data_IF_891587903158
#
_entry.id   IF_891587903158
#
_cell.length_a   1.000
_cell.length_b   1.000
_cell.length_c   1.000
_cell.angle_alpha   90.00
_cell.angle_beta   90.00
_cell.angle_gamma   90.00
#
_symmetry.space_group_name_H-M   'P 1'
#
loop_
_entity.id
_entity.type
_entity.pdbx_description
1 polymer ?
#
# COMPACT_ATOMS: atom_id res chain seq x y z
N UNK A 1 53.19 6.77 24.16
CA UNK A 1 53.46 5.50 23.15
C UNK A 1 52.79 5.88 21.84
N UNK A 2 53.42 6.66 21.14
CA UNK A 2 53.22 7.12 19.52
C UNK A 2 53.34 5.70 18.64
N UNK A 3 51.64 5.86 18.16
CA UNK A 3 51.06 4.97 17.29
C UNK A 3 51.85 5.71 15.53
N UNK A 4 52.90 4.54 15.17
CA UNK A 4 53.81 5.07 14.37
C UNK A 4 52.32 4.42 13.06
N UNK A 5 52.35 5.29 11.97
CA UNK A 5 51.17 5.66 10.64
C UNK A 5 51.92 4.75 9.69
N UNK A 6 51.75 3.56 9.35
CA UNK A 6 53.23 2.94 8.21
C UNK A 6 51.90 3.06 7.10
N UNK A 7 53.12 3.49 6.57
CA UNK A 7 52.14 4.12 5.20
C UNK A 7 52.91 2.95 4.21
N UNK A 8 52.06 2.26 3.61
CA UNK A 8 52.61 1.20 2.73
C UNK A 8 52.27 1.63 0.92
N UNK A 9 53.28 1.22 0.29
CA UNK A 9 53.63 1.58 -1.02
C UNK A 9 52.42 0.91 -2.16
N UNK A 10 52.15 1.86 -2.70
CA UNK A 10 51.12 1.64 -3.99
C UNK A 10 51.58 0.39 -4.62
N UNK A 11 50.66 -0.71 -4.21
CA UNK A 11 51.29 -1.74 -4.92
C UNK A 11 50.08 -1.54 -6.12
N UNK A 12 51.00 -1.90 -7.52
CA UNK A 12 50.60 -1.95 -8.94
C UNK A 12 49.38 -2.36 -9.04
N UNK A 13 48.46 -1.30 -10.12
CA UNK A 13 47.30 -1.29 -10.39
C UNK A 13 46.49 -2.92 -10.69
N UNK A 14 45.74 -3.59 -9.85
CA UNK A 14 44.95 -4.93 -10.50
C UNK A 14 43.95 -4.00 -11.81
N UNK A 15 43.46 -5.31 -12.44
CA UNK A 15 42.88 -4.57 -13.88
C UNK A 15 41.28 -4.72 -13.10
N UNK A 16 40.87 -3.34 -13.17
CA UNK A 16 39.70 -3.25 -13.36
C UNK A 16 38.67 -4.21 -13.65
N UNK A 17 37.67 -4.95 -13.12
CA UNK A 17 36.71 -5.65 -13.44
C UNK A 17 36.01 -4.46 -14.26
N UNK A 18 35.58 -4.57 -15.21
CA UNK A 18 34.65 -4.31 -15.97
C UNK A 18 33.19 -3.81 -15.63
N UNK A 19 33.28 -2.23 -15.19
CA UNK A 19 31.77 -2.17 -14.37
C UNK A 19 31.15 -2.42 -15.34
N UNK A 20 30.01 -3.24 -14.26
CA UNK A 20 28.27 -3.98 -15.37
C UNK A 20 27.63 -2.76 -15.95
N UNK A 21 27.30 -3.53 -17.51
CA UNK A 21 26.93 -2.72 -18.05
C UNK A 21 25.60 -1.30 -17.68
N UNK A 22 25.82 0.07 -17.89
CA UNK A 22 24.60 1.04 -17.44
C UNK A 22 23.65 0.33 -17.45
N UNK A 23 22.71 0.23 -16.55
CA UNK A 23 21.30 -0.44 -16.57
C UNK A 23 20.53 0.82 -16.91
N UNK A 24 20.16 0.79 -18.09
CA UNK A 24 19.22 1.54 -19.14
C UNK A 24 17.79 1.61 -18.21
N UNK A 25 17.28 2.59 -17.20
CA UNK A 25 16.03 2.49 -17.27
C UNK A 25 15.04 3.19 -17.90
N UNK A 26 14.32 2.52 -18.90
CA UNK A 26 13.30 2.79 -19.51
C UNK A 26 12.34 2.88 -18.91
N UNK A 27 11.08 3.89 -18.90
CA UNK A 27 9.80 4.18 -18.28
C UNK A 27 8.98 2.87 -18.85
N UNK A 28 8.27 2.73 -18.05
CA UNK A 28 7.39 1.45 -18.12
C UNK A 28 5.94 2.04 -18.26
N UNK A 29 5.23 1.27 -19.54
CA UNK A 29 3.75 1.75 -19.73
C UNK A 29 2.86 1.44 -18.45
N UNK A 30 2.09 1.99 -18.29
CA UNK A 30 0.92 1.66 -17.19
C UNK A 30 0.54 0.19 -17.78
N UNK A 31 0.27 0.12 -19.11
CA UNK A 31 -0.21 -1.02 -19.55
C UNK A 31 0.55 -2.47 -19.62
N UNK A 32 1.88 -2.36 -19.79
CA UNK A 32 2.91 -3.25 -19.45
C UNK A 32 2.66 -3.93 -18.25
N UNK A 33 2.44 -3.68 -17.00
CA UNK A 33 2.21 -3.58 -15.86
C UNK A 33 1.54 -5.15 -15.72
N UNK A 34 2.09 -6.24 -14.86
CA UNK A 34 1.28 -7.62 -14.83
C UNK A 34 0.13 -7.49 -14.19
N UNK A 35 -0.50 -6.60 -13.61
CA UNK A 35 -1.36 -6.17 -12.39
C UNK A 35 -2.62 -5.45 -12.55
N UNK A 36 -1.95 -4.46 -14.21
CA UNK A 36 -3.12 -4.04 -15.00
C UNK A 36 -3.40 -4.33 -16.01
N UNK A 37 -4.51 -4.69 -16.01
CA UNK A 37 -5.82 -5.34 -16.96
C UNK A 37 -6.29 -4.38 -17.50
N UNK A 38 -7.13 -4.05 -18.89
CA UNK A 38 -7.36 -3.59 -19.87
C UNK A 38 -8.18 -4.11 -20.25
N UNK A 39 -9.67 -3.96 -19.40
CA UNK A 39 -10.68 -4.63 -19.83
C UNK A 39 -11.61 -5.19 -20.63
N UNK A 40 -11.34 -4.58 -22.15
CA UNK A 40 -11.95 -4.75 -23.24
C UNK A 40 -10.67 -5.83 -24.02
N UNK A 41 -9.66 -6.05 -23.79
CA UNK A 41 -8.59 -6.77 -24.13
C UNK A 41 -8.95 -8.06 -23.75
N UNK A 42 -9.52 -8.55 -22.40
CA UNK A 42 -9.92 -9.52 -21.12
C UNK A 42 -11.49 -9.96 -21.98
N UNK A 43 -12.03 -9.20 -22.96
CA UNK A 43 -13.49 -9.56 -23.19
C UNK A 43 -12.93 -9.63 -25.19
N UNK A 44 -12.22 -9.58 -25.53
CA UNK A 44 -11.49 -9.84 -26.69
C UNK A 44 -11.01 -11.26 -26.68
N UNK A 45 -10.21 -11.38 -25.68
CA UNK A 45 -9.13 -12.83 -25.02
C UNK A 45 -10.58 -13.59 -25.31
N UNK A 46 -11.79 -13.11 -24.14
CA UNK A 46 -12.94 -14.03 -23.80
C UNK A 46 -13.09 -14.58 -25.11
N UNK A 47 -13.62 -13.78 -25.87
CA UNK A 47 -14.45 -14.25 -27.39
C UNK A 47 -13.47 -15.21 -27.79
N UNK A 48 -12.42 -14.42 -28.21
CA UNK A 48 -11.65 -15.56 -29.19
C UNK A 48 -11.32 -16.52 -28.42
N UNK A 49 -11.18 -17.10 -26.82
CA UNK A 49 -11.52 -18.60 -26.34
C UNK A 49 -12.58 -19.21 -26.41
N UNK A 50 -14.07 -18.47 -26.60
CA UNK A 50 -15.48 -19.17 -26.57
C UNK A 50 -15.54 -19.59 -28.22
N UNK A 51 -14.93 -18.50 -28.76
CA UNK A 51 -15.46 -19.07 -30.43
C UNK A 51 -15.07 -20.51 -30.84
N UNK A 52 -15.68 -21.74 -31.37
CA UNK A 52 -15.59 -22.93 -31.30
C UNK A 52 -14.60 -22.96 -33.11
N UNK A 53 -14.31 -21.43 -33.55
CA UNK A 53 -14.35 -21.71 -34.81
C UNK A 53 -12.80 -21.31 -34.73
N UNK A 54 -12.13 -21.21 -34.01
CA UNK A 54 -10.44 -20.76 -34.20
C UNK A 54 -9.61 -21.65 -34.18
N UNK A 55 -8.58 -21.47 -34.46
CA UNK A 55 -7.36 -21.84 -34.98
C UNK A 55 -6.51 -22.51 -33.84
N UNK A 56 -6.13 -23.87 -33.75
CA UNK A 56 -5.03 -23.72 -32.30
C UNK A 56 -4.20 -22.62 -31.81
N UNK A 57 -3.68 -22.23 -32.92
CA UNK A 57 -2.23 -20.77 -32.87
C UNK A 57 -3.34 -19.84 -31.92
N UNK A 58 -4.12 -19.11 -32.39
CA UNK A 58 -4.73 -18.28 -32.12
C UNK A 58 -5.09 -18.55 -30.44
N UNK A 59 -5.87 -19.63 -30.39
CA UNK A 59 -6.28 -20.24 -28.75
C UNK A 59 -4.95 -19.45 -28.05
N UNK A 60 -3.90 -20.74 -28.87
CA UNK A 60 -2.62 -20.12 -27.77
C UNK A 60 -2.17 -19.20 -27.66
N UNK A 61 -2.06 -18.20 -28.67
CA UNK A 61 -1.58 -16.90 -28.23
C UNK A 61 -2.63 -15.90 -27.00
N UNK A 62 -4.06 -15.94 -27.18
CA UNK A 62 -4.83 -15.98 -26.68
C UNK A 62 -4.39 -15.88 -25.26
N UNK A 63 -3.98 -17.65 -24.46
CA UNK A 63 -3.81 -17.96 -23.46
C UNK A 63 -2.19 -17.33 -22.79
N UNK A 64 -1.63 -16.95 -23.98
CA UNK A 64 -0.05 -16.40 -23.70
C UNK A 64 -0.18 -15.40 -23.26
N UNK A 65 -1.11 -14.23 -23.83
CA UNK A 65 -1.72 -13.14 -23.75
C UNK A 65 -1.89 -12.99 -22.24
N UNK A 66 -3.04 -13.55 -22.16
CA UNK A 66 -3.33 -13.57 -20.62
C UNK A 66 -2.81 -14.28 -19.42
N UNK A 67 -1.82 -15.20 -20.34
CA UNK A 67 -0.97 -15.60 -18.53
C UNK A 67 -0.04 -13.93 -18.19
N UNK A 68 0.44 -13.18 -19.22
CA UNK A 68 1.07 -11.91 -19.22
C UNK A 68 0.31 -11.20 -18.42
N UNK A 69 -0.60 -11.10 -18.12
CA UNK A 69 -1.64 -10.58 -16.88
C UNK A 69 -1.91 -11.35 -15.72
N UNK A 70 -2.28 -10.49 -14.72
CA UNK A 70 -3.19 -11.17 -13.34
C UNK A 70 -4.17 -10.07 -13.34
N UNK A 71 -5.60 -10.38 -13.60
CA UNK A 71 -6.70 -10.21 -13.30
C UNK A 71 -6.91 -10.02 -11.68
N UNK A 72 -7.80 -8.87 -10.93
CA UNK A 72 -8.04 -9.17 -9.71
C UNK A 72 -9.45 -10.12 -10.04
N UNK A 73 -9.83 -10.21 -8.59
CA UNK A 73 -10.66 -11.22 -8.19
C UNK A 73 -11.73 -10.32 -9.12
N UNK A 74 -12.15 -8.88 -8.75
CA UNK A 74 -13.83 -8.32 -9.32
C UNK A 74 -13.47 -8.64 -10.59
N UNK A 75 -12.46 -8.26 -11.28
CA UNK A 75 -12.40 -8.47 -12.85
C UNK A 75 -12.75 -10.01 -13.25
N UNK A 76 -12.22 -10.96 -12.80
CA UNK A 76 -12.46 -12.20 -12.81
C UNK A 76 -13.66 -12.51 -12.43
N UNK A 77 -14.81 -12.31 -11.85
CA UNK A 77 -16.12 -12.63 -11.28
C UNK A 77 -17.19 -11.83 -12.25
N UNK A 78 -16.74 -10.44 -12.70
CA UNK A 78 -17.50 -9.92 -13.34
C UNK A 78 -17.16 -9.99 -14.89
N UNK A 79 -16.03 -10.78 -15.86
CA UNK A 79 -16.01 -10.81 -16.48
C UNK A 79 -16.23 -12.18 -17.18
N UNK A 80 -16.51 -13.50 -16.03
CA UNK A 80 -16.40 -14.62 -16.07
C UNK A 80 -15.17 -15.47 -16.99
N UNK A 81 -13.69 -14.81 -17.27
CA UNK A 81 -13.00 -15.35 -18.11
C UNK A 81 -12.55 -16.32 -17.08
N UNK A 82 -12.15 -16.36 -15.81
CA UNK A 82 -11.98 -17.41 -15.25
C UNK A 82 -12.64 -18.97 -15.73
N UNK A 83 -13.83 -19.07 -16.07
CA UNK A 83 -14.24 -20.25 -15.88
C UNK A 83 -14.13 -20.38 -17.31
N UNK A 84 -13.84 -19.80 -18.62
CA UNK A 84 -13.53 -19.82 -20.22
C UNK A 84 -12.00 -20.63 -19.90
N UNK A 85 -11.18 -19.69 -19.22
CA UNK A 85 -9.90 -20.38 -19.26
C UNK A 85 -10.06 -22.21 -18.43
N UNK A 86 -10.88 -22.33 -17.16
CA UNK A 86 -11.40 -23.77 -16.67
C UNK A 86 -11.98 -24.05 -17.11
N UNK A 87 -12.43 -24.08 -18.63
CA UNK A 87 -13.20 -25.04 -19.78
C UNK A 87 -11.71 -25.07 -20.44
N UNK A 88 -11.41 -24.54 -20.88
CA UNK A 88 -9.87 -24.98 -21.53
C UNK A 88 -8.76 -25.78 -21.50
N UNK A 89 -8.87 -26.14 -20.24
CA UNK A 89 -8.16 -27.16 -19.47
C UNK A 89 -8.76 -28.48 -19.85
N UNK A 90 -9.87 -28.96 -20.64
CA UNK A 90 -10.70 -29.87 -20.75
C UNK A 90 -10.26 -30.25 -22.44
N UNK A 91 -9.65 -29.01 -23.11
CA UNK A 91 -9.60 -29.17 -24.80
C UNK A 91 -8.94 -30.32 -24.87
N UNK A 92 -9.25 -30.45 -26.38
CA UNK A 92 -8.46 -31.96 -26.93
C UNK A 92 -7.54 -31.63 -26.99
N UNK A 93 -6.91 -30.50 -27.58
CA UNK A 93 -5.51 -30.65 -27.81
C UNK A 93 -4.72 -30.77 -26.03
N UNK A 94 -3.70 -31.51 -25.93
CA UNK A 94 -3.19 -31.22 -24.50
C UNK A 94 -1.68 -29.70 -24.84
N UNK A 95 -1.49 -29.48 -25.76
CA UNK A 95 -0.88 -28.00 -25.70
C UNK A 95 -1.80 -26.79 -24.78
N UNK A 96 -2.85 -26.36 -25.55
CA UNK A 96 -3.65 -25.62 -24.55
C UNK A 96 -4.30 -25.95 -23.85
N UNK A 97 -4.90 -27.17 -23.29
CA UNK A 97 -4.79 -27.71 -22.25
C UNK A 97 -4.04 -27.62 -21.01
N UNK A 98 -2.56 -28.19 -21.42
CA UNK A 98 -1.66 -27.73 -20.17
C UNK A 98 -1.49 -26.04 -20.05
N UNK A 99 -0.99 -25.50 -21.15
CA UNK A 99 -0.92 -23.96 -21.03
C UNK A 99 -2.12 -22.91 -20.39
N UNK A 100 -3.81 -23.76 -20.43
CA UNK A 100 -4.68 -22.94 -19.95
C UNK A 100 -4.39 -23.47 -18.41
N UNK A 101 -3.90 -24.67 -17.65
CA UNK A 101 -3.84 -25.42 -16.23
C UNK A 101 -2.66 -24.53 -15.57
N UNK A 102 -1.61 -24.31 -16.35
CA UNK A 102 -0.61 -23.30 -15.62
C UNK A 102 -1.43 -21.68 -15.76
N UNK A 103 -1.96 -20.79 -16.50
CA UNK A 103 -2.60 -19.65 -16.49
C UNK A 103 -3.18 -19.91 -15.33
N UNK A 104 -4.35 -20.86 -15.07
CA UNK A 104 -5.70 -21.21 -14.29
C UNK A 104 -4.97 -21.52 -12.75
N UNK A 105 -3.77 -22.06 -12.87
CA UNK A 105 -2.88 -22.29 -11.49
C UNK A 105 -2.45 -21.20 -11.11
N UNK A 106 -1.56 -20.23 -12.12
CA UNK A 106 -1.21 -18.84 -11.56
C UNK A 106 -1.95 -17.85 -10.90
N UNK A 107 -3.06 -18.20 -11.36
CA UNK A 107 -4.41 -17.06 -11.20
C UNK A 107 -5.02 -17.77 -9.65
N UNK A 108 -5.11 -18.65 -9.45
CA UNK A 108 -5.64 -19.02 -8.37
C UNK A 108 -4.98 -19.37 -7.21
N UNK A 109 -3.56 -19.59 -7.71
CA UNK A 109 -2.29 -19.49 -6.63
C UNK A 109 -2.14 -18.15 -6.23
N UNK A 110 -2.03 -17.36 -6.99
CA UNK A 110 -1.90 -15.53 -6.14
C UNK A 110 -3.14 -15.05 -5.90
N UNK A 111 -4.11 -15.27 -6.01
CA UNK A 111 -5.14 -14.87 -5.37
C UNK A 111 -5.62 -15.59 -3.89
N UNK A 112 -5.31 -16.54 -3.63
CA UNK A 112 -4.88 -17.68 -2.36
C UNK A 112 -3.63 -16.68 -1.60
N UNK A 113 -2.69 -16.56 -2.11
CA UNK A 113 -1.18 -15.71 -1.69
C UNK A 113 -2.01 -14.40 -1.15
N UNK A 114 -2.47 -13.75 -1.88
CA UNK A 114 -2.83 -12.15 -1.71
C UNK A 114 -3.93 -12.22 -1.39
N UNK A 115 -5.00 -12.78 -1.09
CA UNK A 115 -6.03 -12.50 -0.22
C UNK A 115 -6.15 -11.79 1.39
N UNK A 116 -5.35 -12.76 2.36
CA UNK A 116 -4.58 -12.05 3.44
C UNK A 116 -3.57 -11.05 3.78
N UNK A 117 -3.27 -10.63 2.47
CA UNK A 117 -2.21 -9.55 2.13
C UNK A 117 -3.44 -7.78 2.92
N UNK A 118 -2.89 -7.39 4.15
CA UNK A 118 -3.22 -6.37 4.62
C UNK A 118 -3.01 -5.14 3.79
N UNK A 119 -3.94 -4.11 3.83
CA UNK A 119 -3.70 -3.29 3.17
C UNK A 119 -2.61 -2.59 3.73
N UNK A 120 -2.04 -1.98 2.70
CA UNK A 120 -0.50 -1.35 2.82
C UNK A 120 -0.62 0.40 3.58
N UNK A 121 -1.23 0.13 4.92
CA UNK A 121 -1.60 1.27 5.90
C UNK A 121 0.15 1.96 5.79
N UNK A 122 -0.05 3.35 5.21
CA UNK A 122 1.29 4.22 5.48
C UNK A 122 1.39 4.25 6.97
N UNK A 123 2.01 3.83 7.56
CA UNK A 123 1.91 3.68 9.06
C UNK A 123 2.98 5.03 9.48
N UNK A 124 3.24 5.55 10.56
CA UNK A 124 4.82 6.40 10.85
C UNK A 124 5.91 6.05 11.09
N UNK A 125 6.93 6.57 11.83
CA UNK A 125 7.72 5.22 12.01
C UNK A 125 7.36 5.21 14.26
N UNK A 126 8.11 4.14 14.41
CA UNK A 126 7.49 3.57 15.66
C UNK A 126 7.60 4.80 16.73
N UNK A 127 8.92 5.62 16.26
CA UNK A 127 8.70 6.49 17.44
C UNK A 127 7.87 8.04 17.27
N UNK A 128 7.44 8.29 16.18
CA UNK A 128 6.61 9.12 15.90
C UNK A 128 5.21 8.75 16.77
N UNK A 129 4.64 6.71 16.07
CA UNK A 129 4.00 6.38 16.91
C UNK A 129 3.80 6.55 18.28
N UNK A 130 4.76 6.19 18.95
CA UNK A 130 4.83 6.34 20.77
C UNK A 130 4.57 7.48 20.73
N UNK A 131 5.12 8.38 20.40
CA UNK A 131 4.91 9.80 20.96
C UNK A 131 3.32 10.59 20.11
N UNK A 132 2.98 10.33 19.63
CA UNK A 132 1.32 10.09 18.95
C UNK A 132 0.73 9.44 20.07
N UNK A 133 0.97 8.10 20.29
CA UNK A 133 -0.04 7.48 21.59
C UNK A 133 -0.20 8.10 22.59
N UNK A 134 1.34 8.61 23.17
CA UNK A 134 1.01 9.15 24.46
C UNK A 134 0.30 10.49 24.90
N UNK A 135 0.42 11.30 23.20
CA UNK A 135 -0.26 12.13 23.32
C UNK A 135 -2.12 12.07 23.29
N UNK A 136 -2.56 10.90 23.01
CA UNK A 136 -3.67 10.06 23.03
C UNK A 136 -3.98 9.93 23.78
N UNK A 137 -3.09 9.36 24.99
CA UNK A 137 -3.35 9.11 26.19
C UNK A 137 -3.16 10.07 27.18
N UNK A 138 -2.66 10.80 26.95
CA UNK A 138 -3.16 12.49 28.11
C UNK A 138 -4.16 12.98 27.86
N UNK A 139 -4.86 12.97 26.55
CA UNK A 139 -5.63 13.76 26.46
C UNK A 139 -7.02 12.53 26.34
N UNK A 140 -6.92 11.39 26.18
CA UNK A 140 -8.19 10.44 26.83
C UNK A 140 -8.12 10.61 28.76
N UNK A 141 -7.31 10.29 29.43
CA UNK A 141 -6.97 10.83 30.60
C UNK A 141 -7.91 12.13 30.85
N UNK A 142 -7.70 13.47 30.32
CA UNK A 142 -8.35 14.64 30.50
C UNK A 142 -10.08 14.90 30.26
N UNK A 143 -10.11 13.82 29.55
CA UNK A 143 -11.39 13.76 29.12
C UNK A 143 -12.39 12.65 29.44
N UNK A 144 -11.65 11.94 30.63
CA UNK A 144 -12.09 10.80 31.04
C UNK A 144 -12.94 9.81 30.26
N UNK A 145 -12.49 9.48 29.26
CA UNK A 145 -12.69 8.61 28.06
C UNK A 145 -11.31 7.29 28.15
N UNK A 146 -12.18 6.18 27.40
CA UNK A 146 -11.22 5.32 26.84
C UNK A 146 -10.11 5.71 26.16
N UNK A 147 -8.91 4.65 26.17
CA UNK A 147 -8.22 5.02 25.13
C UNK A 147 -8.37 4.27 24.08
N UNK A 148 -8.62 5.13 23.44
CA UNK A 148 -9.06 4.51 21.68
C UNK A 148 -10.33 5.59 21.31
N UNK A 149 -10.52 6.00 22.10
CA UNK A 149 -12.03 6.40 21.62
C UNK A 149 -12.34 7.95 20.50
N UNK A 150 -12.95 7.34 19.36
CA UNK A 150 -12.79 8.20 18.86
C UNK A 150 -12.72 9.81 18.39
N UNK A 151 -13.07 10.60 19.33
CA UNK A 151 -13.44 11.98 19.78
C UNK A 151 -11.15 12.64 20.43
N UNK A 152 -10.82 11.29 20.90
CA UNK A 152 -9.73 11.69 21.14
C UNK A 152 -8.72 11.51 20.23
N UNK A 153 -8.74 10.36 19.26
CA UNK A 153 -8.20 10.21 18.05
C UNK A 153 -8.38 11.43 17.04
N UNK A 154 -9.32 12.03 16.70
CA UNK A 154 -9.69 13.38 15.92
C UNK A 154 -9.14 14.37 16.77
N UNK A 155 -8.77 14.78 18.02
CA UNK A 155 -8.31 16.04 18.52
C UNK A 155 -6.98 15.75 18.44
N UNK A 156 -6.23 14.23 18.71
CA UNK A 156 -4.91 14.62 18.38
C UNK A 156 -4.59 14.66 16.36
N UNK A 157 -5.13 13.80 15.46
CA UNK A 157 -5.47 14.06 13.71
C UNK A 157 -5.30 15.55 14.12
N UNK A 158 -6.67 16.50 14.43
CA UNK A 158 -6.47 17.27 13.96
C UNK A 158 -5.20 18.59 14.75
N UNK A 159 -5.02 18.29 15.59
CA UNK A 159 -3.56 18.99 16.41
C UNK A 159 -2.47 18.71 15.12
N UNK A 160 -1.88 17.08 14.79
CA UNK A 160 -0.85 16.75 13.68
C UNK A 160 -1.03 17.61 12.83
N UNK A 161 -2.35 17.62 12.14
CA UNK A 161 -2.45 17.88 10.34
C UNK A 161 -2.71 19.45 10.79
N UNK A 162 -3.00 20.51 11.89
CA UNK A 162 -2.43 21.49 11.62
C UNK A 162 -0.66 21.80 11.97
N UNK A 163 -0.10 20.79 12.44
CA UNK A 163 1.21 20.98 12.69
C UNK A 163 2.39 20.60 11.92
N UNK A 164 1.40 20.39 10.00
CA UNK A 164 2.35 20.27 8.82
C UNK A 164 2.20 18.74 9.04
N UNK A 165 1.75 17.32 9.93
CA UNK A 165 2.14 16.15 9.83
C UNK A 165 3.59 15.59 10.11
N UNK A 166 3.96 16.70 11.39
CA UNK A 166 5.02 16.51 11.92
C UNK A 166 5.50 16.79 13.34
N UNK A 167 5.68 15.67 13.99
CA UNK A 167 6.32 16.11 15.56
C UNK A 167 7.44 16.88 15.80
N UNK A 168 6.79 18.07 15.39
CA UNK A 168 7.99 19.27 15.93
C UNK A 168 7.47 20.05 17.18
N UNK A 169 8.33 20.73 17.55
CA UNK A 169 8.07 21.51 18.78
C UNK A 169 6.23 22.55 18.45
N UNK A 170 6.08 23.05 17.83
CA UNK A 170 4.86 23.29 17.52
C UNK A 170 3.71 22.01 17.83
N UNK A 171 3.66 21.05 17.46
CA UNK A 171 2.88 19.60 17.70
C UNK A 171 2.90 19.66 19.27
N UNK A 172 4.08 19.21 19.97
CA UNK A 172 4.43 19.32 21.07
C UNK A 172 3.56 20.14 22.16
N UNK A 173 3.68 21.56 21.78
CA UNK A 173 2.96 22.85 22.42
C UNK A 173 1.47 22.63 22.69
N UNK A 174 0.89 22.74 21.25
CA UNK A 174 -0.01 22.55 20.89
C UNK A 174 -0.96 21.18 21.64
N UNK A 175 -0.43 20.14 21.85
CA UNK A 175 -0.71 18.92 22.47
C UNK A 175 -1.27 19.00 24.23
N UNK A 176 0.38 19.97 24.48
CA UNK A 176 -0.06 20.34 25.72
C UNK A 176 -0.80 21.17 26.31
N UNK A 177 -0.69 22.53 25.48
CA UNK A 177 -1.84 23.51 25.65
C UNK A 177 -3.22 23.29 25.88
N UNK A 178 -3.68 21.81 24.33
CA UNK A 178 -4.83 21.19 24.73
C UNK A 178 -5.47 20.55 25.96
N UNK A 179 -4.10 19.36 26.51
CA UNK A 179 -3.90 19.02 27.63
C UNK A 179 -4.72 20.15 28.88
N UNK A 180 -3.76 21.15 29.14
CA UNK A 180 -3.51 21.92 30.29
C UNK A 180 -5.25 22.72 30.17
N UNK A 181 -5.57 23.00 28.73
CA UNK A 181 -7.10 24.12 29.07
C UNK A 181 -8.45 23.09 29.43
N UNK A 182 -8.14 21.84 29.09
CA UNK A 182 -9.32 20.68 28.99
C UNK A 182 -9.36 20.39 30.68
N UNK A 183 -8.34 20.30 31.29
CA UNK A 183 -7.87 19.90 32.70
C UNK A 183 -8.42 20.83 33.65
N UNK A 184 -8.12 22.26 32.95
CA UNK A 184 -8.98 23.25 33.90
C UNK A 184 -9.94 23.81 33.64
N UNK A 185 -10.71 23.76 32.17
CA UNK A 185 -11.69 24.80 32.19
C UNK A 185 -12.85 23.10 32.02
N UNK A 186 -13.79 22.88 33.03
CA UNK A 186 -14.57 22.01 32.79
C UNK A 186 -15.64 22.20 31.81
N UNK A 187 -15.97 23.72 31.61
CA UNK A 187 -17.22 24.38 30.29
C UNK A 187 -16.59 23.75 29.07
N UNK A 188 -15.24 24.07 28.69
CA UNK A 188 -14.59 23.68 27.33
C UNK A 188 -14.97 22.29 27.20
N UNK A 189 -14.30 21.25 28.28
CA UNK A 189 -14.46 19.76 28.10
C UNK A 189 -15.99 19.10 27.65
N UNK A 190 -16.94 19.94 28.27
CA UNK A 190 -18.62 19.35 28.52
C UNK A 190 -18.75 19.97 26.99
N UNK A 191 -18.26 21.19 26.61
CA UNK A 191 -18.65 21.41 24.87
C UNK A 191 -17.96 20.63 23.77
N UNK A 192 -16.82 19.99 24.03
CA UNK A 192 -15.91 18.91 23.37
C UNK A 192 -17.19 17.69 23.26
N UNK A 193 -17.31 17.16 24.80
CA UNK A 193 -17.94 16.29 24.81
C UNK A 193 -19.20 15.79 24.22
N UNK A 194 -19.76 17.45 24.76
CA UNK A 194 -21.38 17.13 23.80
C UNK A 194 -21.44 17.56 22.44
N UNK A 195 -20.54 17.94 21.88
CA UNK A 195 -20.30 18.44 20.23
C UNK A 195 -20.45 19.58 19.77
N UNK A 196 -20.91 20.61 20.75
CA UNK A 196 -21.04 21.79 20.55
C UNK A 196 -20.35 22.66 19.69
N UNK A 197 -18.65 22.57 20.24
CA UNK A 197 -17.37 23.29 19.43
C UNK A 197 -16.94 21.86 18.66
N UNK A 198 -16.65 22.27 17.55
CA UNK A 198 -15.78 21.80 16.37
C UNK A 198 -15.06 21.67 17.23
N UNK A 199 -13.85 20.44 16.58
CA UNK A 199 -12.69 20.37 16.85
C UNK A 199 -11.79 21.40 16.15
N UNK A 200 -11.84 20.92 14.96
CA UNK A 200 -11.50 22.06 14.40
C UNK A 200 -11.09 23.43 14.85
N UNK A 201 -12.37 23.85 15.16
CA UNK A 201 -11.72 25.04 16.18
C UNK A 201 -11.26 25.41 17.48
N UNK A 202 -11.71 24.15 18.19
CA UNK A 202 -10.89 23.96 19.33
C UNK A 202 -9.42 23.84 19.13
N UNK A 203 -8.78 23.00 18.03
CA UNK A 203 -7.14 22.93 17.92
C UNK A 203 -7.13 24.25 17.63
N UNK A 204 -7.36 25.16 16.56
CA UNK A 204 -6.91 26.41 15.82
C UNK A 204 -6.49 27.20 17.04
N UNK A 205 -7.95 27.39 17.89
CA UNK A 205 -7.30 28.28 19.15
C UNK A 205 -6.44 27.96 19.83
N UNK A 206 -6.19 27.09 20.13
CA UNK A 206 -4.77 26.55 20.78
C UNK A 206 -3.62 26.38 20.32
N UNK A 207 -3.57 26.55 18.84
CA UNK A 207 -2.49 26.74 18.26
C UNK A 207 -1.55 27.46 18.65
N UNK A 208 0.20 26.96 18.61
CA UNK A 208 1.10 27.58 19.18
C UNK A 208 2.22 27.06 18.19
#
# INVERSE_FOLDING_TARGET
>A
MDKFVIRKSRTEQQPKEKDPEEKVYKQATIESLKRVVVIEDLKRWKSMLELSVQSKENIIEALMELRKKIPSREILLSTKIGHTVNKMRKHPDEDVATLAKVVYTEWRTFIKQHSNRPSIAVRSDPKTEAIRQNARKLLAEVLEVEIGHPLVENIEQEAFHLSSRLINAPYRRTVRALVFTLKHKPEIRAQVQSGVLPLSTLVQRHKK
#
